data_IF_093323689764
#
_entry.id   IF_093323689764
#
_cell.length_a   1.000
_cell.length_b   1.000
_cell.length_c   1.000
_cell.angle_alpha   90.00
_cell.angle_beta   90.00
_cell.angle_gamma   90.00
#
_symmetry.space_group_name_H-M   'P 1'
#
loop_
_entity.id
_entity.type
_entity.pdbx_description
1 polymer ?
#
# COMPACT_ATOMS: atom_id res chain seq x y z
N UNK A 1 -13.75 18.76 -50.50
CA UNK A 1 -11.91 17.46 -49.94
C UNK A 1 -11.25 18.67 -48.89
N UNK A 2 -12.11 18.39 -47.94
CA UNK A 2 -11.12 18.94 -46.99
C UNK A 2 -9.48 18.25 -45.89
N UNK A 3 -8.49 18.44 -46.49
CA UNK A 3 -7.51 18.31 -46.11
C UNK A 3 -7.06 18.02 -44.48
N UNK A 4 -7.51 16.82 -43.80
CA UNK A 4 -7.25 16.81 -42.31
C UNK A 4 -6.09 16.97 -42.23
N UNK A 5 -5.26 17.74 -41.87
CA UNK A 5 -4.11 18.14 -41.25
C UNK A 5 -3.98 17.51 -39.70
N UNK A 6 -3.18 16.25 -39.95
CA UNK A 6 -2.40 15.84 -39.25
C UNK A 6 -1.12 16.38 -38.80
N UNK A 7 -1.26 17.02 -37.20
CA UNK A 7 -0.71 17.87 -36.77
C UNK A 7 0.34 16.13 -36.05
N UNK A 8 1.61 17.01 -36.74
CA UNK A 8 2.39 15.26 -35.96
C UNK A 8 2.95 15.63 -34.66
N UNK A 9 2.20 14.88 -33.67
CA UNK A 9 2.56 15.82 -32.60
C UNK A 9 4.61 15.35 -32.31
N UNK A 10 5.27 16.05 -32.40
CA UNK A 10 6.63 16.11 -31.58
C UNK A 10 6.81 15.09 -30.46
N UNK A 11 7.92 14.53 -30.61
CA UNK A 11 8.15 13.64 -29.49
C UNK A 11 8.14 14.06 -28.10
N UNK A 12 7.77 14.09 -27.47
CA UNK A 12 7.89 15.00 -25.98
C UNK A 12 9.39 14.22 -25.41
N UNK A 13 10.49 15.32 -24.83
CA UNK A 13 11.41 14.72 -24.26
C UNK A 13 11.15 14.63 -22.91
N UNK A 14 11.11 13.02 -22.31
CA UNK A 14 10.85 13.07 -20.75
C UNK A 14 12.05 13.06 -20.10
N UNK A 15 12.40 13.80 -19.27
CA UNK A 15 13.65 14.64 -18.49
C UNK A 15 13.59 13.64 -17.06
N UNK A 16 12.64 14.08 -16.94
CA UNK A 16 12.40 13.94 -15.06
C UNK A 16 10.89 13.22 -14.95
N UNK A 17 11.09 11.95 -13.99
CA UNK A 17 9.90 11.36 -13.09
C UNK A 17 9.75 10.67 -12.02
N UNK A 18 9.24 11.06 -11.42
CA UNK A 18 7.94 11.56 -10.01
C UNK A 18 7.43 10.02 -9.50
N UNK A 19 8.44 9.17 -8.45
CA UNK A 19 7.81 7.65 -8.57
C UNK A 19 7.58 8.11 -6.96
N UNK A 20 5.92 8.10 -6.68
CA UNK A 20 5.69 7.98 -5.52
C UNK A 20 5.50 6.94 -4.50
N UNK A 21 6.86 6.33 -4.61
CA UNK A 21 6.99 5.41 -3.47
C UNK A 21 8.84 5.79 -2.73
N UNK A 22 8.60 4.60 -1.90
CA UNK A 22 10.35 5.37 -1.36
C UNK A 22 11.42 4.54 -2.27
N UNK A 23 12.23 5.01 -2.06
CA UNK A 23 13.46 4.36 -2.74
C UNK A 23 13.71 3.57 -3.10
N UNK A 24 13.88 2.47 -4.03
CA UNK A 24 14.67 0.92 -3.75
C UNK A 24 15.62 0.80 -3.21
N UNK A 25 15.90 0.42 -1.82
CA UNK A 25 16.97 -0.62 -1.40
C UNK A 25 18.61 -0.96 -2.21
N UNK A 26 17.74 -1.43 -3.18
CA UNK A 26 18.97 -2.22 -4.24
C UNK A 26 19.35 -1.50 -5.47
N UNK A 27 20.38 -1.54 -5.37
CA UNK A 27 21.22 -0.44 -6.56
C UNK A 27 20.73 -1.42 -7.48
N UNK A 28 20.16 -2.64 -7.92
CA UNK A 28 19.73 -3.83 -8.65
C UNK A 28 18.50 -3.73 -9.33
N UNK A 29 18.03 -2.56 -8.60
CA UNK A 29 16.44 -2.31 -9.47
C UNK A 29 16.27 -1.70 -10.91
N UNK A 30 15.00 -2.13 -11.24
CA UNK A 30 15.05 -2.08 -13.10
C UNK A 30 14.79 -0.55 -12.99
N UNK A 31 14.15 0.21 -11.82
CA UNK A 31 14.51 1.75 -12.07
C UNK A 31 15.58 2.54 -12.03
N UNK A 32 16.81 2.14 -11.89
CA UNK A 32 18.02 2.85 -12.26
C UNK A 32 18.52 1.92 -13.64
N UNK A 33 18.10 1.40 -14.45
CA UNK A 33 18.19 0.63 -15.79
C UNK A 33 17.75 2.05 -16.78
N UNK A 34 16.47 2.15 -16.23
CA UNK A 34 15.94 3.08 -17.13
C UNK A 34 16.73 4.40 -17.03
N UNK A 35 16.99 5.25 -15.65
CA UNK A 35 18.02 6.00 -15.32
C UNK A 35 19.30 5.86 -16.65
N UNK A 36 19.92 4.60 -16.44
CA UNK A 36 20.85 4.76 -17.64
C UNK A 36 20.33 4.72 -19.32
N UNK A 37 19.41 3.44 -19.28
CA UNK A 37 19.21 3.52 -20.75
C UNK A 37 18.98 4.63 -21.21
N UNK A 38 18.12 5.54 -20.94
CA UNK A 38 17.14 6.49 -21.60
C UNK A 38 17.65 8.15 -20.89
N UNK A 39 18.71 8.23 -20.06
CA UNK A 39 19.25 9.52 -19.52
C UNK A 39 17.79 9.91 -18.84
N UNK A 40 17.10 9.61 -18.15
CA UNK A 40 16.07 10.39 -17.58
C UNK A 40 16.44 10.44 -15.97
N UNK A 41 15.79 10.99 -15.07
CA UNK A 41 16.18 11.22 -13.39
C UNK A 41 14.84 10.96 -13.07
N UNK A 42 14.48 10.09 -11.89
CA UNK A 42 14.02 9.30 -11.30
C UNK A 42 14.07 9.81 -9.75
N UNK A 43 12.94 10.89 -9.79
CA UNK A 43 12.37 11.05 -8.21
C UNK A 43 11.93 10.54 -7.64
N UNK A 44 12.16 9.66 -5.87
CA UNK A 44 11.67 8.94 -5.16
C UNK A 44 10.77 9.49 -4.03
N UNK A 45 9.82 9.95 -4.02
CA UNK A 45 8.96 10.46 -3.11
C UNK A 45 7.25 9.88 -1.98
N UNK A 46 7.63 9.17 -1.46
CA UNK A 46 6.34 8.79 -1.24
C UNK A 46 5.15 9.71 -0.70
N UNK A 47 3.88 9.82 -1.69
CA UNK A 47 2.78 10.52 -1.13
C UNK A 47 2.16 10.24 0.30
N UNK A 48 2.38 9.19 0.77
CA UNK A 48 1.74 8.81 1.91
C UNK A 48 2.47 8.26 2.53
N UNK A 49 2.52 8.06 4.35
CA UNK A 49 2.97 7.84 5.22
C UNK A 49 2.22 6.74 6.03
N UNK A 50 2.83 5.89 6.79
CA UNK A 50 2.17 5.36 7.50
C UNK A 50 2.34 5.98 8.74
N UNK A 51 1.60 6.35 9.88
CA UNK A 51 1.38 7.18 11.15
C UNK A 51 0.50 5.96 11.72
N UNK A 52 0.94 6.07 13.15
CA UNK A 52 0.77 4.90 14.60
C UNK A 52 -0.77 5.85 14.73
N UNK A 53 -1.94 5.40 15.53
CA UNK A 53 -3.21 5.86 16.32
C UNK A 53 -2.45 6.04 17.52
N UNK A 54 -2.61 8.12 17.63
CA UNK A 54 -2.18 8.23 19.92
C UNK A 54 -2.82 7.13 20.40
N UNK A 55 -2.13 6.68 21.81
CA UNK A 55 -2.89 6.05 22.52
C UNK A 55 -4.15 6.68 23.33
N UNK A 56 -4.21 7.87 22.88
CA UNK A 56 -5.80 8.80 23.69
C UNK A 56 -6.36 8.69 22.36
N UNK A 57 -5.93 8.27 21.25
CA UNK A 57 -7.70 7.77 20.43
C UNK A 57 -7.89 6.49 20.28
N UNK A 58 -6.51 5.50 20.27
CA UNK A 58 -6.88 4.66 20.82
C UNK A 58 -8.32 4.23 21.93
N UNK A 59 -7.56 4.67 22.92
CA UNK A 59 -8.74 4.29 24.39
C UNK A 59 -10.12 5.10 23.79
N UNK A 60 -10.66 6.05 23.25
CA UNK A 60 -11.94 5.94 22.51
C UNK A 60 -12.31 5.10 21.89
N UNK A 61 -11.53 3.85 21.15
CA UNK A 61 -12.44 2.70 20.47
C UNK A 61 -13.38 2.01 21.22
N UNK A 62 -12.55 2.07 23.50
CA UNK A 62 -13.00 1.10 24.12
C UNK A 62 -12.58 -0.43 23.42
N UNK A 63 -11.49 -0.57 23.65
CA UNK A 63 -11.15 -2.03 22.83
C UNK A 63 -10.38 -2.53 23.95
N UNK A 64 -10.05 -3.69 24.89
CA UNK A 64 -9.67 -4.29 25.60
C UNK A 64 -8.61 -5.15 24.70
N UNK A 65 -7.59 -4.81 24.57
CA UNK A 65 -6.52 -6.00 23.87
C UNK A 65 -6.45 -7.18 24.83
N UNK A 66 -6.40 -7.03 26.21
CA UNK A 66 -6.05 -7.98 26.81
C UNK A 66 -7.30 -9.27 27.00
N UNK A 67 -8.66 -8.57 26.57
CA UNK A 67 -9.92 -10.19 26.59
C UNK A 67 -9.63 -10.96 24.98
N UNK A 68 -8.67 -10.67 24.41
CA UNK A 68 -8.65 -11.21 23.16
C UNK A 68 -7.51 -12.48 23.20
N UNK A 69 -7.82 -13.68 22.13
CA UNK A 69 -6.95 -15.27 22.23
C UNK A 69 -6.14 -15.03 21.41
N UNK A 70 -6.37 -14.37 20.11
CA UNK A 70 -6.05 -14.60 18.78
C UNK A 70 -5.82 -13.23 18.54
N UNK A 71 -5.01 -13.14 17.62
CA UNK A 71 -4.14 -11.90 16.64
C UNK A 71 -4.28 -12.34 15.29
N UNK A 72 -5.05 -11.26 13.86
CA UNK A 72 -4.86 -11.23 13.04
C UNK A 72 -4.21 -10.68 12.49
N UNK A 73 -2.65 -11.22 11.66
CA UNK A 73 -1.68 -9.80 10.71
C UNK A 73 -1.37 -9.85 9.47
N UNK A 74 -1.95 -8.87 8.74
CA UNK A 74 -1.79 -8.97 7.62
C UNK A 74 -0.98 -8.50 6.55
N UNK A 75 -0.19 -7.71 7.69
CA UNK A 75 1.22 -6.95 7.02
C UNK A 75 1.98 -7.11 8.40
N UNK A 76 3.33 -6.25 8.32
CA UNK A 76 4.38 -6.28 8.97
C UNK A 76 3.72 -4.32 10.26
N UNK A 77 3.72 -3.99 8.90
CA UNK A 77 2.52 -2.43 9.61
C UNK A 77 1.64 -3.03 10.76
N UNK A 78 0.67 -3.97 10.61
CA UNK A 78 -0.44 -4.16 11.88
C UNK A 78 0.54 -4.69 12.84
N UNK A 79 1.64 -5.60 13.24
CA UNK A 79 2.51 -5.98 13.73
C UNK A 79 3.52 -4.56 14.70
N UNK A 80 4.16 -4.07 14.29
CA UNK A 80 4.48 -3.03 14.86
C UNK A 80 3.64 -2.29 15.23
N UNK A 81 2.29 -2.08 14.81
CA UNK A 81 1.78 -0.73 15.35
C UNK A 81 0.88 -1.30 16.79
N UNK A 82 0.65 -2.53 16.34
CA UNK A 82 -0.09 -3.68 17.68
C UNK A 82 0.84 -3.32 18.61
N UNK A 83 2.01 -3.85 18.86
CA UNK A 83 2.83 -3.99 19.63
C UNK A 83 3.69 -2.53 20.32
N UNK A 84 3.74 -1.96 19.63
CA UNK A 84 3.74 -0.26 19.92
C UNK A 84 2.88 0.40 20.58
N UNK A 85 0.97 -0.29 20.41
CA UNK A 85 0.04 0.20 21.20
C UNK A 85 0.34 -0.20 22.14
N UNK A 86 0.25 -2.24 22.57
CA UNK A 86 0.23 -2.60 23.74
C UNK A 86 1.46 -1.61 24.72
N UNK A 87 2.46 -1.42 24.39
CA UNK A 87 4.03 -0.95 25.07
C UNK A 87 3.20 0.43 25.86
N UNK A 88 2.67 1.18 24.88
CA UNK A 88 2.00 2.49 25.38
C UNK A 88 1.03 2.91 26.12
N UNK A 89 -0.25 1.40 25.88
CA UNK A 89 -1.11 1.16 26.85
C UNK A 89 -0.54 0.47 27.99
N UNK A 90 0.51 -0.25 28.22
CA UNK A 90 1.13 -0.87 29.24
C UNK A 90 0.92 -2.47 29.33
N UNK A 91 -0.13 -2.71 28.35
CA UNK A 91 -0.77 -4.02 28.24
C UNK A 91 0.48 -5.25 27.97
N UNK A 92 -0.01 -6.27 28.68
CA UNK A 92 1.34 -7.37 28.81
C UNK A 92 0.02 -8.30 27.70
N UNK A 93 0.64 -9.09 26.34
CA UNK A 93 -0.36 -9.67 25.72
C UNK A 93 0.42 -11.09 25.99
N UNK A 94 -0.58 -11.72 26.59
CA UNK A 94 -0.26 -13.29 27.04
C UNK A 94 0.51 -14.15 26.23
N UNK A 95 1.19 -15.01 26.70
CA UNK A 95 2.26 -16.10 25.88
C UNK A 95 1.28 -17.24 25.62
N UNK A 96 -0.27 -16.77 26.00
CA UNK A 96 -0.99 -18.68 25.11
C UNK A 96 -1.54 -17.57 24.27
N UNK A 97 -1.30 -16.12 23.46
CA UNK A 97 -1.95 -15.45 22.51
C UNK A 97 -1.74 -16.62 21.29
N UNK A 98 -2.59 -16.93 20.31
CA UNK A 98 -2.05 -17.32 19.07
C UNK A 98 -2.48 -16.47 18.14
N UNK A 99 -1.13 -16.14 16.93
CA UNK A 99 -1.31 -15.30 15.61
C UNK A 99 -1.06 -15.81 14.48
N UNK A 100 -2.30 -15.34 13.63
CA UNK A 100 -3.07 -15.66 12.35
C UNK A 100 -2.31 -14.82 11.18
N UNK A 101 -1.03 -15.07 10.27
CA UNK A 101 -0.45 -14.60 9.16
C UNK A 101 -1.07 -14.98 8.55
N UNK A 102 -1.47 -13.29 7.28
CA UNK A 102 -1.76 -13.58 6.23
C UNK A 102 -0.48 -14.22 5.33
N UNK A 103 0.58 -14.38 5.63
CA UNK A 103 1.93 -15.36 5.10
C UNK A 103 3.06 -15.40 5.89
N UNK A 104 4.05 -16.00 5.66
CA UNK A 104 5.08 -16.78 6.46
C UNK A 104 5.72 -15.50 6.73
N UNK A 105 6.21 -14.95 5.89
CA UNK A 105 7.17 -13.95 6.14
C UNK A 105 6.58 -12.28 6.83
N UNK A 106 4.88 -12.64 7.21
CA UNK A 106 4.29 -11.68 8.02
C UNK A 106 4.71 -12.65 9.19
N UNK A 107 4.55 -14.16 9.34
CA UNK A 107 4.66 -14.73 10.63
C UNK A 107 5.92 -14.69 11.42
N UNK A 108 7.05 -14.83 10.74
CA UNK A 108 8.27 -15.07 11.04
C UNK A 108 8.84 -13.46 11.51
N UNK A 109 8.33 -12.21 11.25
CA UNK A 109 8.58 -10.83 11.61
C UNK A 109 7.92 -11.24 13.15
N UNK A 110 6.97 -11.49 13.24
CA UNK A 110 6.79 -11.44 14.71
C UNK A 110 8.46 -12.44 16.08
N UNK A 111 8.72 -12.76 15.35
CA UNK A 111 10.28 -12.87 15.91
C UNK A 111 10.63 -11.76 16.94
N UNK A 112 10.56 -10.76 16.04
CA UNK A 112 11.03 -9.27 16.52
C UNK A 112 10.22 -8.72 18.31
N UNK A 113 9.12 -9.48 18.12
CA UNK A 113 8.23 -8.84 19.29
C UNK A 113 7.77 -10.18 20.34
N UNK A 114 8.26 -11.25 19.76
CA UNK A 114 7.59 -12.49 20.82
C UNK A 114 8.06 -13.66 20.62
N UNK A 115 8.19 -14.62 21.85
CA UNK A 115 9.23 -15.78 21.74
C UNK A 115 8.13 -16.41 20.09
N UNK A 116 8.87 -16.90 19.47
CA UNK A 116 8.32 -17.63 18.24
C UNK A 116 7.96 -18.65 18.81
N UNK A 117 6.75 -19.32 18.73
CA UNK A 117 6.66 -21.34 18.72
C UNK A 117 5.64 -21.27 17.94
N UNK A 118 5.88 -22.61 17.36
CA UNK A 118 5.05 -22.86 15.80
C UNK A 118 3.73 -23.40 15.98
N UNK A 119 3.59 -23.89 17.29
CA UNK A 119 2.21 -24.23 17.97
C UNK A 119 1.01 -22.76 18.35
N UNK A 120 1.62 -21.70 18.41
CA UNK A 120 0.80 -20.63 18.68
C UNK A 120 0.88 -19.46 17.54
N UNK A 121 1.77 -19.70 16.15
CA UNK A 121 1.66 -19.52 14.64
C UNK A 121 1.64 -19.76 13.88
N UNK A 122 0.35 -19.18 13.34
CA UNK A 122 -0.07 -20.04 12.13
C UNK A 122 -0.11 -18.85 10.89
N UNK A 123 -0.17 -19.74 9.72
CA UNK A 123 -0.06 -18.68 8.38
C UNK A 123 -1.02 -19.21 7.13
N UNK A 124 -1.34 -18.51 6.16
CA UNK A 124 -1.71 -18.73 4.78
C UNK A 124 -0.86 -19.59 3.90
N UNK A 125 -0.95 -20.60 3.33
CA UNK A 125 -0.20 -21.10 2.13
C UNK A 125 0.68 -19.91 0.95
N UNK A 126 -0.35 -19.42 0.74
CA UNK A 126 -0.28 -18.62 -0.77
C UNK A 126 -0.52 -17.30 -0.48
N UNK A 127 -0.84 -16.66 1.05
CA UNK A 127 -0.98 -15.15 0.91
C UNK A 127 -2.10 -14.57 0.57
N UNK A 128 -3.24 -15.46 0.11
CA UNK A 128 -4.41 -15.20 -0.25
C UNK A 128 -5.29 -15.34 1.30
N UNK A 129 -6.50 -14.34 1.59
CA UNK A 129 -7.40 -14.28 2.31
C UNK A 129 -7.86 -16.04 2.43
N UNK A 130 -8.31 -16.59 1.51
CA UNK A 130 -9.29 -17.70 1.62
C UNK A 130 -7.43 -18.69 2.19
N UNK A 131 -7.08 -18.82 2.17
CA UNK A 131 -5.57 -19.67 2.33
C UNK A 131 -5.70 -19.28 3.71
N UNK A 132 -5.42 -18.26 4.82
CA UNK A 132 -5.66 -17.51 6.12
C UNK A 132 -6.84 -17.91 6.94
N UNK A 133 -8.37 -17.85 6.11
CA UNK A 133 -9.43 -18.52 6.66
C UNK A 133 -9.45 -19.70 6.67
N UNK A 134 -8.96 -20.99 5.73
CA UNK A 134 -8.37 -22.40 6.00
C UNK A 134 -8.00 -22.76 7.60
N UNK A 135 -6.96 -21.78 7.56
CA UNK A 135 -6.04 -21.85 8.68
C UNK A 135 -6.75 -21.53 10.47
N UNK A 136 -7.28 -20.42 10.21
CA UNK A 136 -8.69 -19.90 11.59
C UNK A 136 -9.44 -20.72 11.46
N UNK A 137 -9.98 -21.39 10.92
CA UNK A 137 -11.25 -22.02 10.76
C UNK A 137 -11.12 -23.15 11.87
N UNK A 138 -9.67 -24.01 11.58
CA UNK A 138 -9.50 -24.78 12.70
C UNK A 138 -8.99 -24.47 14.30
N UNK A 139 -9.63 -23.15 14.36
CA UNK A 139 -9.33 -22.64 15.88
C UNK A 139 -10.10 -22.10 16.18
N UNK A 140 -11.26 -21.24 15.28
CA UNK A 140 -12.40 -20.42 15.27
C UNK A 140 -13.25 -20.28 16.21
N UNK A 141 -13.45 -21.85 16.94
CA UNK A 141 -14.54 -22.23 18.35
C UNK A 141 -14.44 -21.57 19.50
N UNK A 142 -12.69 -21.42 19.63
CA UNK A 142 -12.00 -21.39 21.04
C UNK A 142 -11.29 -20.08 21.22
N UNK A 143 -11.07 -19.14 20.16
CA UNK A 143 -10.84 -17.96 20.18
C UNK A 143 -11.59 -17.08 20.36
N UNK A 144 -10.85 -15.33 20.76
CA UNK A 144 -11.75 -13.94 20.47
C UNK A 144 -10.63 -13.66 19.44
N UNK A 145 -10.82 -12.92 18.24
CA UNK A 145 -9.93 -12.44 17.39
C UNK A 145 -9.77 -10.75 17.52
N UNK A 146 -8.61 -10.79 17.66
CA UNK A 146 -8.44 -9.10 17.18
C UNK A 146 -7.81 -9.18 15.87
N UNK A 147 -8.12 -7.99 14.85
CA UNK A 147 -7.60 -7.86 14.03
C UNK A 147 -7.30 -5.99 13.89
N UNK A 148 -5.90 -6.11 13.66
CA UNK A 148 -5.06 -4.95 14.35
C UNK A 148 -5.61 -4.26 12.60
N UNK A 149 -6.16 -3.24 12.38
CA UNK A 149 -6.28 -3.00 10.94
C UNK A 149 -5.91 -1.37 10.78
N UNK A 150 -5.93 -0.69 9.75
CA UNK A 150 -5.71 0.74 9.50
C UNK A 150 -7.40 1.23 9.08
N UNK A 151 -8.03 2.61 9.09
CA UNK A 151 -8.98 3.13 9.33
C UNK A 151 -9.49 2.46 8.00
N UNK A 152 -9.27 2.58 6.61
CA UNK A 152 -9.67 1.21 5.31
C UNK A 152 -9.17 -0.18 5.90
N UNK A 153 -10.23 -0.97 6.38
CA UNK A 153 -9.84 -2.52 6.94
C UNK A 153 -10.51 -3.25 5.59
N UNK A 154 -9.91 -4.17 5.82
CA UNK A 154 -10.31 -5.40 4.64
C UNK A 154 -11.72 -5.59 5.08
N UNK A 155 -12.70 -5.40 4.20
CA UNK A 155 -14.19 -5.92 4.48
C UNK A 155 -13.89 -7.98 4.61
N UNK A 156 -13.51 -8.02 3.76
CA UNK A 156 -13.20 -9.77 3.65
C UNK A 156 -13.20 -10.32 4.67
N UNK A 157 -11.86 -10.24 5.49
CA UNK A 157 -11.60 -10.86 6.81
C UNK A 157 -12.69 -10.40 7.65
N UNK A 158 -13.32 -9.42 7.88
CA UNK A 158 -14.64 -8.78 8.52
C UNK A 158 -15.45 -9.51 8.45
N UNK A 159 -15.86 -9.19 6.89
CA UNK A 159 -17.06 -10.61 6.50
C UNK A 159 -17.22 -11.63 7.19
N UNK A 160 -16.03 -12.74 7.11
CA UNK A 160 -15.67 -13.96 7.23
C UNK A 160 -15.83 -14.07 8.41
N UNK A 161 -15.31 -13.46 9.19
CA UNK A 161 -15.33 -13.63 10.87
C UNK A 161 -16.54 -13.22 11.25
N UNK A 162 -17.29 -12.36 10.70
CA UNK A 162 -19.27 -12.51 10.88
C UNK A 162 -19.89 -14.00 10.56
N UNK A 163 -19.48 -14.01 9.50
CA UNK A 163 -20.21 -15.75 8.67
C UNK A 163 -19.93 -16.61 9.77
N UNK A 164 -19.08 -16.35 10.10
CA UNK A 164 -18.17 -17.64 10.73
C UNK A 164 -18.78 -17.65 12.28
N UNK A 165 -19.56 -16.50 12.80
CA UNK A 165 -20.04 -15.69 13.80
C UNK A 165 -18.82 -15.95 15.31
N UNK A 166 -17.47 -15.70 14.84
CA UNK A 166 -16.53 -15.36 15.68
C UNK A 166 -16.81 -13.79 16.62
N UNK A 167 -16.41 -14.32 17.78
CA UNK A 167 -15.99 -12.92 18.33
C UNK A 167 -14.71 -12.45 17.69
N UNK A 168 -15.18 -10.74 17.74
CA UNK A 168 -13.45 -10.67 17.04
C UNK A 168 -14.09 -9.02 17.45
N UNK A 169 -12.79 -7.68 17.55
CA UNK A 169 -13.03 -6.65 17.06
C UNK A 169 -11.77 -6.36 16.26
N UNK A 170 -12.05 -5.00 15.73
CA UNK A 170 -11.41 -4.90 14.54
C UNK A 170 -10.78 -2.97 15.17
N UNK A 171 -9.82 -3.08 16.23
CA UNK A 171 -8.74 -1.71 16.59
C UNK A 171 -8.12 -1.37 15.33
N UNK A 172 -8.37 0.22 15.17
CA UNK A 172 -7.56 1.04 14.28
C UNK A 172 -6.32 1.35 15.05
N UNK A 173 -5.07 1.14 14.78
CA UNK A 173 -4.14 0.85 15.02
C UNK A 173 -3.41 2.20 14.65
N UNK A 174 -3.47 2.54 13.03
CA UNK A 174 -2.22 3.05 12.38
C UNK A 174 -3.55 3.70 11.15
N UNK A 175 -2.75 4.45 10.49
CA UNK A 175 -3.64 5.38 9.16
C UNK A 175 -2.25 6.09 8.32
N UNK A 176 -3.09 5.94 7.11
CA UNK A 176 -2.20 6.58 5.92
C UNK A 176 -2.70 8.34 5.96
N UNK A 177 -1.38 9.00 5.99
CA UNK A 177 -1.48 10.42 6.33
C UNK A 177 -0.76 10.80 4.94
N UNK A 178 -0.77 12.25 4.66
CA UNK A 178 -0.48 12.75 3.58
C UNK A 178 0.84 13.16 3.89
N UNK A 179 1.78 12.91 2.68
CA UNK A 179 3.40 13.87 3.17
C UNK A 179 3.13 14.99 2.40
N UNK A 180 4.16 16.10 3.14
CA UNK A 180 3.96 17.42 2.48
C UNK A 180 4.58 17.22 1.11
N UNK A 181 4.41 17.49 -0.06
CA UNK A 181 4.84 17.00 -1.06
C UNK A 181 4.44 19.27 -2.19
N UNK A 182 4.09 19.64 -1.32
CA UNK A 182 3.86 21.33 -2.21
C UNK A 182 5.46 21.62 -2.54
N UNK A 183 6.53 21.90 -1.73
CA UNK A 183 7.37 22.22 -2.30
C UNK A 183 8.29 21.37 -3.27
N UNK A 184 8.20 20.08 -3.11
CA UNK A 184 8.72 18.99 -4.52
C UNK A 184 7.80 19.17 -5.68
N UNK A 185 6.49 19.31 -5.54
CA UNK A 185 5.93 20.14 -6.69
C UNK A 185 5.81 21.52 -7.42
N UNK A 186 6.25 21.96 -6.65
CA UNK A 186 6.15 23.53 -7.06
C UNK A 186 7.45 23.62 -7.61
N UNK A 187 8.49 22.98 -7.54
CA UNK A 187 10.21 23.64 -7.85
C UNK A 187 10.15 22.35 -9.03
N UNK A 188 9.95 21.31 -8.95
CA UNK A 188 10.07 20.03 -9.31
C UNK A 188 9.48 19.94 -11.05
N UNK A 189 10.08 20.43 -12.23
CA UNK A 189 9.72 20.28 -13.52
C UNK A 189 9.55 18.40 -13.88
N UNK A 190 8.37 18.26 -13.34
CA UNK A 190 8.20 16.29 -13.75
C UNK A 190 7.52 16.17 -14.71
N UNK A 191 7.87 15.54 -16.02
CA UNK A 191 7.22 15.42 -17.01
C UNK A 191 6.20 13.90 -16.94
N UNK A 192 6.72 13.27 -15.52
CA UNK A 192 5.90 12.23 -15.17
C UNK A 192 5.74 11.74 -13.73
N UNK A 193 4.30 11.51 -13.33
CA UNK A 193 4.30 11.20 -11.94
C UNK A 193 3.53 9.47 -12.23
N UNK A 194 4.25 8.78 -11.00
CA UNK A 194 3.78 7.23 -11.50
C UNK A 194 3.26 6.99 -9.52
N UNK A 195 1.60 7.05 -9.69
CA UNK A 195 0.97 6.97 -8.76
C UNK A 195 0.97 4.66 -8.35
N UNK A 196 0.87 4.57 -7.30
CA UNK A 196 0.97 2.96 -6.66
C UNK A 196 -0.02 2.88 -5.74
N UNK A 197 -0.73 3.84 -5.79
CA UNK A 197 -2.19 3.71 -4.64
C UNK A 197 -3.18 5.06 -4.61
N UNK A 198 -4.57 4.43 -4.63
CA UNK A 198 -5.44 5.15 -4.59
C UNK A 198 -5.19 6.74 -3.68
N UNK A 199 -4.34 6.25 -2.42
CA UNK A 199 -3.97 7.30 -1.16
C UNK A 199 -2.84 8.59 -1.52
N UNK A 200 -2.16 7.55 -2.71
CA UNK A 200 -1.08 8.60 -3.47
C UNK A 200 -1.38 9.59 -4.18
N UNK A 201 -3.12 9.41 -4.92
CA UNK A 201 -3.44 10.41 -5.37
C UNK A 201 -4.39 11.22 -5.00
N UNK A 202 -5.18 10.91 -3.89
CA UNK A 202 -5.85 11.46 -2.78
C UNK A 202 -4.49 12.55 -2.28
N UNK A 203 -3.73 12.02 -1.72
CA UNK A 203 -2.30 12.99 -1.04
C UNK A 203 -2.43 14.50 -2.24
N UNK A 204 -2.17 13.65 -3.76
CA UNK A 204 -1.73 14.92 -4.69
C UNK A 204 -3.00 16.18 -3.95
N UNK A 205 -4.33 15.99 -4.62
CA UNK A 205 -5.16 16.90 -4.13
C UNK A 205 -5.21 17.50 -2.54
N UNK A 206 -5.11 16.62 -1.53
CA UNK A 206 -4.86 17.18 -0.54
C UNK A 206 -3.52 18.40 -0.21
N UNK A 207 -2.63 17.93 -0.97
CA UNK A 207 -1.49 19.04 -0.80
C UNK A 207 -1.91 20.34 -1.78
N UNK A 208 -2.54 20.13 -2.76
CA UNK A 208 -2.24 20.81 -4.26
C UNK A 208 -4.35 21.19 -4.82
N UNK A 209 -5.43 21.50 -4.03
CA UNK A 209 -6.56 21.38 -4.09
C UNK A 209 -6.92 21.85 -5.39
N UNK A 210 -6.35 22.59 -5.91
CA UNK A 210 -6.78 23.26 -7.72
C UNK A 210 -5.72 22.53 -8.30
N UNK A 211 -5.02 20.99 -8.29
CA UNK A 211 -4.01 20.63 -9.38
C UNK A 211 -4.24 20.42 -10.66
N UNK A 212 -3.54 20.87 -11.41
CA UNK A 212 -4.22 21.07 -12.89
C UNK A 212 -2.87 19.90 -13.46
N UNK A 213 -3.34 18.90 -14.04
CA UNK A 213 -2.76 18.30 -15.27
C UNK A 213 -2.04 18.55 -16.14
N UNK A 214 -2.25 19.57 -16.85
CA UNK A 214 -1.63 19.89 -18.06
C UNK A 214 -0.96 19.10 -18.85
N UNK A 215 0.49 19.13 -19.43
CA UNK A 215 1.10 18.27 -19.84
C UNK A 215 1.67 17.18 -19.23
N UNK A 216 1.42 16.97 -17.92
CA UNK A 216 2.17 16.47 -17.30
C UNK A 216 1.20 14.92 -17.51
N UNK A 217 2.39 13.77 -17.30
CA UNK A 217 2.08 12.37 -17.72
C UNK A 217 1.77 11.71 -16.73
N UNK A 218 0.59 11.18 -16.54
CA UNK A 218 -0.08 10.19 -15.07
C UNK A 218 0.71 8.75 -15.48
N UNK A 219 1.27 7.86 -15.28
CA UNK A 219 1.69 6.48 -14.34
C UNK A 219 0.54 5.89 -13.50
N UNK A 220 0.09 4.84 -13.88
CA UNK A 220 -0.76 4.53 -12.11
C UNK A 220 -0.83 2.78 -12.28
N UNK A 221 0.23 1.91 -11.00
CA UNK A 221 -0.08 0.79 -10.74
C UNK A 221 -1.70 0.30 -9.91
N UNK A 222 -2.12 -1.11 -10.54
CA UNK A 222 -3.32 -1.71 -10.46
C UNK A 222 -4.46 -1.23 -10.50
N UNK A 223 -5.27 -1.78 -10.68
CA UNK A 223 -7.04 -1.08 -10.97
C UNK A 223 -7.70 0.03 -9.92
N UNK A 224 -7.55 -0.59 -8.82
CA UNK A 224 -7.84 0.45 -7.79
C UNK A 224 -7.35 1.81 -7.90
N UNK A 225 -5.75 2.42 -8.33
CA UNK A 225 -5.35 3.26 -8.77
C UNK A 225 -5.83 3.75 -9.56
N UNK A 226 -5.70 3.01 -10.87
CA UNK A 226 -6.56 3.58 -12.65
C UNK A 226 -7.74 4.20 -11.68
N UNK A 227 -8.61 3.84 -11.28
CA UNK A 227 -10.04 4.33 -10.84
C UNK A 227 -9.96 5.80 -10.04
N UNK A 228 -9.11 5.60 -9.11
CA UNK A 228 -8.78 7.04 -8.76
C UNK A 228 -8.04 7.81 -9.35
N UNK A 229 -7.49 7.96 -10.40
CA UNK A 229 -6.75 8.43 -10.83
C UNK A 229 -8.22 9.40 -12.12
N UNK A 230 -8.65 8.02 -12.82
CA UNK A 230 -9.94 8.47 -13.95
C UNK A 230 -11.51 9.40 -12.66
N UNK A 231 -11.34 9.38 -11.32
CA UNK A 231 -12.47 9.38 -10.39
C UNK A 231 -12.08 11.17 -10.03
N UNK A 232 -10.51 11.19 -9.81
CA UNK A 232 -9.98 12.84 -9.66
C UNK A 232 -10.25 13.38 -10.85
N UNK A 233 -10.47 13.19 -12.18
CA UNK A 233 -10.43 13.68 -13.18
C UNK A 233 -9.01 13.68 -14.12
N UNK A 234 -8.23 12.90 -13.69
CA UNK A 234 -7.05 12.98 -14.32
C UNK A 234 -6.64 12.42 -15.46
N UNK A 235 -5.95 12.34 -16.82
CA UNK A 235 -5.84 11.16 -17.61
C UNK A 235 -4.71 10.47 -17.40
N UNK A 236 -4.65 8.88 -17.66
CA UNK A 236 -4.11 7.96 -17.45
C UNK A 236 -3.50 7.43 -18.95
N UNK A 237 -2.01 7.66 -18.62
CA UNK A 237 -1.36 7.63 -19.80
C UNK A 237 -0.67 6.11 -19.65
N UNK A 238 -0.01 5.53 -18.58
CA UNK A 238 0.93 4.68 -18.25
C UNK A 238 -0.14 3.39 -17.06
N UNK A 239 -0.15 2.39 -17.67
CA UNK A 239 -0.81 1.90 -16.86
C UNK A 239 0.21 0.76 -16.48
N UNK A 240 0.08 -0.02 -15.23
CA UNK A 240 0.66 -1.18 -14.75
C UNK A 240 0.26 -1.86 -13.82
N UNK A 241 -0.55 -3.12 -13.76
CA UNK A 241 0.25 -4.43 -14.67
C UNK A 241 -0.99 -4.26 -15.66
N UNK A 242 -0.31 -4.58 -17.09
CA UNK A 242 -0.75 -5.09 -17.79
C UNK A 242 -0.20 -6.38 -18.40
N UNK A 243 -1.02 -7.20 -19.74
CA UNK A 243 -0.44 -8.06 -20.21
C UNK A 243 1.05 -7.93 -20.74
N UNK A 244 2.44 -8.36 -20.66
CA UNK A 244 3.69 -8.34 -20.74
C UNK A 244 4.35 -6.96 -20.14
N UNK A 245 3.39 -6.52 -19.23
CA UNK A 245 3.64 -5.18 -18.23
C UNK A 245 3.70 -5.54 -17.09
N UNK A 246 4.83 -6.16 -16.27
CA UNK A 246 4.15 -6.91 -14.76
C UNK A 246 4.73 -5.72 -13.89
N UNK A 247 5.39 -4.51 -13.83
CA UNK A 247 5.44 -3.43 -13.25
C UNK A 247 5.77 -2.14 -14.00
N UNK A 248 5.72 -1.19 -12.80
CA UNK A 248 5.83 0.26 -13.53
C UNK A 248 7.09 0.79 -14.21
N UNK A 249 8.18 -0.26 -14.11
CA UNK A 249 9.32 -0.34 -14.20
C UNK A 249 9.39 -0.49 -15.90
N UNK A 250 8.78 -1.66 -16.24
CA UNK A 250 8.46 -1.87 -17.29
C UNK A 250 7.97 -1.36 -18.17
N UNK A 251 6.75 -0.59 -17.33
CA UNK A 251 5.48 0.03 -18.20
C UNK A 251 6.69 1.31 -18.90
N UNK A 252 7.25 2.03 -17.78
CA UNK A 252 7.95 3.26 -18.15
C UNK A 252 8.87 2.75 -19.02
N UNK A 253 9.56 1.66 -19.41
CA UNK A 253 10.58 0.93 -19.91
C UNK A 253 9.84 1.30 -21.94
N UNK A 254 8.53 0.53 -21.56
CA UNK A 254 8.10 0.29 -22.91
C UNK A 254 7.35 1.64 -23.24
N UNK A 255 6.85 2.82 -22.49
CA UNK A 255 6.49 4.26 -22.73
C UNK A 255 7.98 4.87 -23.24
N UNK A 256 9.00 4.80 -22.59
CA UNK A 256 10.59 5.48 -22.44
C UNK A 256 10.97 5.09 -24.49
N UNK A 257 10.86 3.80 -24.77
CA UNK A 257 11.24 3.26 -25.62
C UNK A 257 10.88 3.31 -27.18
N UNK A 258 9.05 4.08 -27.09
CA UNK A 258 8.46 4.80 -27.58
C UNK A 258 7.74 3.31 -28.75
N UNK A 259 7.16 4.09 -29.69
CA UNK A 259 6.27 2.60 -30.29
C UNK A 259 7.41 2.04 -31.40
N UNK A 260 7.07 0.59 -31.23
CA UNK A 260 8.11 0.03 -32.00
C UNK A 260 8.20 0.01 -33.46
N UNK A 261 9.27 0.89 -34.35
CA UNK A 261 8.77 0.53 -35.31
C UNK A 261 8.59 -1.30 -36.44
#
# INVERSE_FOLDING_TARGET
MEKKTQKTQKARVINNILITQPRPDSDKSPYFDLERKYGVKLTFQPFIRIEGVPSKEFRKQKIDIAQYTAVIFTSRHSIDHFFRTCEEMRITVSQETKYFCITEAVALYLQKFILYRKRKVFYGADGTNKSMFDVIAKHKSNERFLYPCSENQDNEITGWLRSNMCEFATPILYKAVSNDIKTLLANGNFDIICFFTPGGVKSLFENIPKFKQGDLLIGAFGANTFRAVEEAGLTLQIKAPEPQVPSMSAALDRFLAGPKK
#
